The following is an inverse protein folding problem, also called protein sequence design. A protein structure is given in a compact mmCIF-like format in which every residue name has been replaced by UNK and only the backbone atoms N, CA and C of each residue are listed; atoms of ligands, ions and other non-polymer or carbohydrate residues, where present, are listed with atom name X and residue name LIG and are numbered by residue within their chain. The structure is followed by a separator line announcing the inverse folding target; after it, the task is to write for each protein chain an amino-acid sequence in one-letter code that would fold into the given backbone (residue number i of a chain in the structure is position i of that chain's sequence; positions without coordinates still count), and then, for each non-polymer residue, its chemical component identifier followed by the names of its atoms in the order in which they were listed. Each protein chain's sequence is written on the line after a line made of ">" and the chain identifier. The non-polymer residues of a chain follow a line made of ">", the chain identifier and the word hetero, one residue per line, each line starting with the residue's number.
data_IF_726537153351
#
_entry.id   IF_726537153351
#
_cell.length_a   1.000
_cell.length_b   1.000
_cell.length_c   1.000
_cell.angle_alpha   90.00
_cell.angle_beta   90.00
_cell.angle_gamma   90.00
#
_symmetry.space_group_name_H-M   'P 1'
#
loop_
_entity.id
_entity.type
_entity.pdbx_description
1 polymer ?
#
# COMPACT_ATOMS: atom_id res chain seq x y z
N UNK A 1 53.12 48.27 -25.10
CA UNK A 1 52.39 48.36 -24.33
C UNK A 1 51.06 48.13 -24.74
N UNK A 2 50.59 46.83 -24.86
CA UNK A 2 49.04 47.14 -25.39
C UNK A 2 48.08 47.04 -24.57
N UNK A 3 47.16 47.80 -23.77
CA UNK A 3 45.86 47.67 -23.11
C UNK A 3 45.32 47.00 -23.56
N UNK A 4 44.64 45.60 -24.13
CA UNK A 4 43.35 44.69 -23.76
C UNK A 4 43.09 45.50 -23.12
N UNK A 5 41.88 45.72 -22.56
CA UNK A 5 40.75 46.06 -21.88
C UNK A 5 39.69 44.83 -21.93
N UNK A 6 40.03 44.26 -21.86
CA UNK A 6 39.07 42.71 -22.13
C UNK A 6 37.69 43.19 -21.05
N UNK A 7 36.74 43.98 -21.81
CA UNK A 7 35.50 44.45 -21.79
C UNK A 7 34.73 43.10 -21.06
N UNK A 8 34.82 43.01 -19.63
CA UNK A 8 34.10 41.80 -18.67
C UNK A 8 32.51 42.40 -19.10
N UNK A 9 32.18 41.39 -20.03
CA UNK A 9 30.41 41.75 -21.19
C UNK A 9 29.71 40.72 -19.84
N UNK A 10 29.20 42.37 -18.70
CA UNK A 10 28.20 42.34 -17.89
C UNK A 10 27.00 41.49 -18.08
N UNK A 11 26.56 40.52 -17.16
CA UNK A 11 26.03 39.12 -17.29
C UNK A 11 24.62 40.12 -17.46
N UNK A 12 24.06 41.24 -16.51
CA UNK A 12 23.17 41.88 -16.26
C UNK A 12 22.86 42.45 -17.96
N UNK A 13 23.75 43.42 -18.93
CA UNK A 13 23.61 43.67 -20.14
C UNK A 13 23.60 42.91 -21.05
N UNK A 14 24.12 41.64 -20.73
CA UNK A 14 23.76 40.72 -22.02
C UNK A 14 22.06 39.97 -21.78
N UNK A 15 21.84 39.75 -20.69
CA UNK A 15 20.07 39.45 -20.19
C UNK A 15 18.99 40.54 -20.55
N UNK A 16 19.53 42.31 -20.64
CA UNK A 16 18.47 43.03 -20.69
C UNK A 16 18.31 43.46 -22.09
N UNK A 17 19.44 42.94 -22.79
CA UNK A 17 19.95 43.13 -24.53
C UNK A 17 18.71 42.03 -25.07
N UNK A 18 18.83 40.64 -24.25
CA UNK A 18 17.89 39.68 -24.76
C UNK A 18 16.79 39.60 -24.81
N UNK A 19 16.19 40.19 -23.21
CA UNK A 19 14.74 40.72 -23.02
C UNK A 19 14.39 41.26 -24.16
N UNK A 20 15.36 42.40 -24.35
CA UNK A 20 14.67 43.55 -25.27
C UNK A 20 14.30 43.12 -26.69
N UNK A 21 15.33 42.21 -27.46
CA UNK A 21 15.50 41.51 -28.75
C UNK A 21 14.26 40.88 -28.87
N UNK A 22 13.83 40.06 -27.39
CA UNK A 22 13.29 39.18 -27.54
C UNK A 22 11.65 39.53 -26.99
N UNK A 23 11.09 40.29 -26.20
CA UNK A 23 10.31 40.20 -25.18
C UNK A 23 8.62 39.82 -25.59
N UNK A 24 8.43 39.94 -26.86
CA UNK A 24 7.07 39.26 -27.28
C UNK A 24 6.94 38.24 -27.24
N UNK A 25 8.07 37.25 -28.19
CA UNK A 25 8.40 35.79 -27.78
C UNK A 25 7.97 35.74 -26.22
N UNK A 26 9.02 35.97 -25.16
CA UNK A 26 8.87 35.98 -23.73
C UNK A 26 7.78 35.94 -23.14
N UNK A 27 6.63 36.92 -23.41
CA UNK A 27 5.63 36.92 -23.25
C UNK A 27 4.53 36.26 -23.37
N UNK A 28 4.50 35.58 -25.15
CA UNK A 28 3.72 34.52 -25.28
C UNK A 28 4.15 33.21 -24.39
N UNK A 29 5.34 33.32 -24.33
CA UNK A 29 5.82 32.18 -23.62
C UNK A 29 5.02 31.93 -21.98
N UNK A 30 5.25 32.95 -21.68
CA UNK A 30 4.92 33.33 -20.13
C UNK A 30 3.32 33.13 -19.79
N UNK A 31 2.79 33.82 -21.07
CA UNK A 31 1.37 33.11 -21.03
C UNK A 31 0.84 32.01 -21.45
N UNK A 32 1.50 31.08 -22.07
CA UNK A 32 1.03 29.50 -21.98
C UNK A 32 1.24 28.73 -20.69
N UNK A 33 2.89 29.58 -20.35
CA UNK A 33 3.00 28.63 -18.82
C UNK A 33 2.12 28.62 -17.95
N UNK A 34 1.64 30.18 -18.33
CA UNK A 34 0.45 31.00 -16.83
C UNK A 34 -0.93 29.94 -16.95
N UNK A 35 -1.16 29.43 -18.73
CA UNK A 35 -2.28 29.09 -18.99
C UNK A 35 -2.33 27.60 -18.68
N UNK A 36 -0.86 26.87 -18.71
CA UNK A 36 -0.93 25.16 -18.13
C UNK A 36 -1.09 25.46 -16.67
N UNK A 37 -0.44 26.57 -15.88
CA UNK A 37 -0.39 26.57 -14.53
C UNK A 37 -2.04 26.42 -14.12
N UNK A 38 -2.53 27.10 -14.83
CA UNK A 38 -4.14 27.49 -14.41
C UNK A 38 -4.67 25.91 -14.57
N UNK A 39 -4.78 25.33 -15.71
CA UNK A 39 -5.34 24.23 -16.19
C UNK A 39 -4.95 23.35 -14.99
N UNK A 40 -3.84 23.02 -14.72
CA UNK A 40 -3.42 22.06 -13.54
C UNK A 40 -3.74 22.51 -12.35
N UNK A 41 -3.86 23.76 -11.95
CA UNK A 41 -4.47 24.41 -10.46
C UNK A 41 -5.96 23.40 -10.64
N UNK A 42 -6.82 23.71 -11.83
CA UNK A 42 -8.08 23.29 -12.13
C UNK A 42 -8.23 21.61 -11.65
N UNK A 43 -7.36 21.29 -12.40
CA UNK A 43 -7.79 19.98 -12.33
C UNK A 43 -6.95 19.19 -10.60
N UNK A 44 -6.23 19.96 -10.32
CA UNK A 44 -5.96 19.23 -8.66
C UNK A 44 -7.16 19.66 -7.81
N UNK A 45 -7.82 20.87 -7.80
CA UNK A 45 -8.97 21.16 -6.93
C UNK A 45 -10.20 20.35 -7.56
N UNK A 46 -10.37 20.01 -8.59
CA UNK A 46 -11.00 19.01 -8.75
C UNK A 46 -11.06 17.33 -8.21
N UNK A 47 -10.06 16.76 -8.23
CA UNK A 47 -9.45 15.69 -7.69
C UNK A 47 -9.62 15.87 -6.23
N UNK A 48 -9.55 17.06 -5.98
CA UNK A 48 -9.11 17.11 -4.14
C UNK A 48 -10.65 17.06 -3.43
N UNK A 49 -11.68 17.88 -4.09
CA UNK A 49 -13.35 17.53 -4.12
C UNK A 49 -13.87 16.11 -4.36
N UNK A 50 -13.22 15.47 -4.99
CA UNK A 50 -13.60 14.28 -5.34
C UNK A 50 -13.16 12.89 -4.33
N UNK A 51 -12.01 13.45 -4.07
CA UNK A 51 -11.46 12.34 -2.82
C UNK A 51 -12.11 13.32 -0.74
N UNK A 52 -12.53 14.85 -1.03
CA UNK A 52 -13.08 15.13 -0.39
C UNK A 52 -14.48 14.53 0.28
N UNK A 53 -15.38 14.32 -0.95
CA UNK A 53 -16.49 13.77 -1.10
C UNK A 53 -16.63 12.34 -0.51
N UNK A 54 -15.98 11.84 -1.65
CA UNK A 54 -15.31 10.38 -0.97
C UNK A 54 -15.22 10.00 1.03
N UNK A 55 -14.10 10.83 1.33
CA UNK A 55 -13.60 10.60 2.47
C UNK A 55 -15.05 10.71 3.63
N UNK A 56 -16.19 11.77 3.09
CA UNK A 56 -16.98 11.84 3.74
C UNK A 56 -18.24 11.27 3.95
N UNK A 57 -18.24 10.57 2.50
CA UNK A 57 -19.72 9.53 2.69
C UNK A 57 -18.57 8.21 3.00
N UNK A 58 -17.41 7.72 3.08
CA UNK A 58 -16.85 6.76 4.02
C UNK A 58 -16.94 6.72 5.23
N UNK A 59 -16.78 8.31 6.20
CA UNK A 59 -16.95 7.88 7.53
C UNK A 59 -18.45 8.02 8.07
N UNK A 60 -18.91 8.54 6.95
CA UNK A 60 -20.27 8.74 7.59
C UNK A 60 -21.10 7.27 7.43
N UNK A 61 -20.54 6.35 6.51
CA UNK A 61 -21.03 5.22 6.21
C UNK A 61 -20.57 4.53 7.44
N UNK A 62 -19.05 4.56 7.95
CA UNK A 62 -18.78 3.74 9.05
C UNK A 62 -18.84 4.12 10.53
N UNK A 63 -19.56 5.10 10.28
CA UNK A 63 -20.58 5.78 11.79
C UNK A 63 -21.57 5.54 11.88
N UNK A 64 -22.68 4.74 10.65
CA UNK A 64 -24.01 3.99 10.81
C UNK A 64 -23.90 2.92 11.60
N UNK A 65 -25.28 2.92 12.70
CA UNK A 65 -25.39 1.62 12.75
C UNK A 65 -26.02 0.59 11.85
N UNK A 66 -26.37 0.75 10.80
CA UNK A 66 -26.88 0.14 10.06
C UNK A 66 -26.21 -0.75 8.77
N UNK A 67 -26.01 -2.38 8.84
CA UNK A 67 -24.90 -3.23 8.08
C UNK A 67 -25.12 -3.36 6.74
N UNK A 68 -26.30 -3.28 6.50
CA UNK A 68 -26.79 -3.09 5.09
C UNK A 68 -26.49 -1.38 4.99
N UNK A 69 -26.58 -0.50 5.09
CA UNK A 69 -26.44 0.49 4.47
C UNK A 69 -25.11 0.78 4.19
N UNK A 70 -24.19 0.23 5.15
CA UNK A 70 -22.92 0.29 5.46
C UNK A 70 -22.49 -0.56 3.93
N UNK A 71 -22.91 -2.01 4.01
CA UNK A 71 -22.49 -2.44 2.85
C UNK A 71 -22.70 -1.93 1.26
N UNK A 72 -23.80 -1.17 1.15
CA UNK A 72 -24.60 -0.56 -0.13
C UNK A 72 -23.45 0.82 -0.04
N UNK A 73 -23.54 1.77 0.58
CA UNK A 73 -21.98 2.61 0.34
C UNK A 73 -21.15 2.11 0.44
N UNK A 74 -20.26 1.17 0.69
CA UNK A 74 -19.14 0.49 0.36
C UNK A 74 -18.95 -0.06 -1.23
N UNK A 75 -20.36 -0.91 -1.70
CA UNK A 75 -20.17 -1.13 -2.94
C UNK A 75 -19.88 -0.01 -4.04
N UNK A 76 -20.62 1.38 -3.46
CA UNK A 76 -20.70 1.98 -4.42
C UNK A 76 -19.49 3.13 -4.48
N UNK A 77 -18.77 3.17 -2.95
CA UNK A 77 -17.60 3.52 -2.83
C UNK A 77 -16.06 3.03 -3.86
N UNK A 78 -16.63 1.77 -3.56
CA UNK A 78 -15.31 0.69 -4.26
C UNK A 78 -14.97 1.38 -5.63
N UNK A 79 -15.95 1.48 -6.29
CA UNK A 79 -16.18 1.82 -7.96
C UNK A 79 -15.16 3.15 -8.48
N UNK A 80 -14.57 3.41 -7.17
CA UNK A 80 -13.75 5.02 -7.65
C UNK A 80 -12.40 4.53 -7.24
N UNK A 81 -11.42 5.19 -8.29
CA UNK A 81 -10.31 4.87 -8.21
C UNK A 81 -9.46 5.90 -7.05
N UNK A 82 -9.85 6.55 -6.31
CA UNK A 82 -9.08 7.10 -5.47
C UNK A 82 -8.97 6.46 -3.98
N UNK A 83 -8.14 6.96 -3.23
CA UNK A 83 -7.32 6.17 -2.05
C UNK A 83 -9.07 5.59 -1.08
N UNK A 84 -9.86 6.49 -0.65
CA UNK A 84 -11.67 6.18 -0.61
C UNK A 84 -12.17 4.36 -1.04
N UNK A 85 -12.11 4.38 -2.12
CA UNK A 85 -12.52 3.29 -3.23
C UNK A 85 -11.35 2.50 -3.01
N UNK A 86 -10.06 2.39 -2.68
CA UNK A 86 -9.24 1.28 -2.13
C UNK A 86 -9.88 0.60 -0.85
N UNK A 87 -9.86 1.69 0.02
CA UNK A 87 -10.59 1.39 1.66
C UNK A 87 -12.05 0.66 1.09
N UNK A 88 -12.59 1.29 0.17
CA UNK A 88 -14.17 0.95 0.46
C UNK A 88 -14.11 -0.86 -0.22
N UNK A 89 -13.34 -1.10 -1.16
CA UNK A 89 -12.50 -1.99 -1.49
C UNK A 89 -12.26 -3.37 0.07
N UNK A 90 -11.66 -2.73 0.16
CA UNK A 90 -11.07 -3.70 1.57
C UNK A 90 -12.50 -4.07 2.30
N UNK A 91 -12.98 -2.92 2.44
CA UNK A 91 -14.02 -3.58 3.47
C UNK A 91 -15.13 -4.24 2.67
N UNK A 92 -15.54 -4.61 1.20
CA UNK A 92 -16.17 -5.25 1.26
C UNK A 92 -15.67 -6.93 0.83
N UNK A 93 -14.10 -6.81 0.57
CA UNK A 93 -13.59 -8.14 0.70
C UNK A 93 -13.44 -8.43 2.24
N UNK A 94 -13.46 -7.66 3.48
CA UNK A 94 -13.49 -8.43 4.56
C UNK A 94 -15.06 -8.71 4.89
N UNK A 95 -16.03 -7.97 4.45
CA UNK A 95 -17.38 -8.81 4.96
C UNK A 95 -17.60 -9.96 4.04
N UNK A 96 -16.93 -10.18 2.73
CA UNK A 96 -17.07 -11.34 2.05
C UNK A 96 -16.18 -12.61 2.89
N UNK A 97 -15.25 -12.24 3.04
CA UNK A 97 -14.49 -12.85 4.13
C UNK A 97 -15.01 -13.96 5.29
N UNK A 98 -15.81 -12.65 6.25
CA UNK A 98 -16.51 -12.88 7.14
C UNK A 98 -17.92 -13.88 6.73
N UNK A 99 -18.22 -13.96 5.61
CA UNK A 99 -19.44 -14.86 5.19
C UNK A 99 -19.02 -16.15 4.88
N UNK A 100 -17.39 -16.30 4.93
CA UNK A 100 -16.63 -17.39 4.10
C UNK A 100 -16.30 -17.52 2.36
N UNK A 101 -17.11 -16.18 1.82
CA UNK A 101 -16.90 -16.36 0.62
C UNK A 101 -15.18 -16.15 0.30
N UNK A 102 -14.33 -17.03 0.22
CA UNK A 102 -13.05 -17.12 0.11
C UNK A 102 -12.12 -16.50 -1.26
N UNK A 103 -13.21 -17.48 -1.86
CA UNK A 103 -12.51 -17.45 -2.92
C UNK A 103 -12.49 -16.00 -4.26
N UNK A 104 -14.28 -15.02 -3.49
CA UNK A 104 -14.68 -14.55 -4.32
C UNK A 104 -13.82 -13.16 -3.54
N UNK A 105 -13.29 -13.04 -2.27
CA UNK A 105 -12.34 -12.28 -1.61
C UNK A 105 -10.83 -12.27 -2.12
N UNK A 106 -10.51 -13.77 -2.45
CA UNK A 106 -9.20 -13.44 -3.47
C UNK A 106 -9.47 -12.65 -4.67
N UNK A 107 -10.50 -12.89 -5.61
CA UNK A 107 -10.62 -12.50 -6.81
C UNK A 107 -10.21 -11.03 -6.29
N UNK A 108 -11.37 -10.54 -5.80
CA UNK A 108 -11.16 -9.25 -5.57
C UNK A 108 -9.69 -8.65 -4.59
N UNK A 109 -8.94 -9.29 -4.13
CA UNK A 109 -7.77 -8.82 -3.54
C UNK A 109 -7.22 -8.73 -4.76
N UNK A 110 -6.72 -9.74 -6.16
CA UNK A 110 -6.08 -10.17 -6.97
C UNK A 110 -6.37 -8.65 -7.95
N UNK A 111 -7.87 -8.26 -7.52
CA UNK A 111 -7.53 -7.51 -8.86
C UNK A 111 -7.36 -5.89 -8.53
N UNK A 112 -7.58 -5.95 -7.27
CA UNK A 112 -7.12 -4.30 -6.35
C UNK A 112 -5.20 -4.48 -6.71
N UNK A 113 -4.89 -5.42 -6.21
CA UNK A 113 -3.17 -5.46 -6.85
C UNK A 113 -2.52 -5.43 -7.88
N UNK A 114 -3.10 -5.76 -8.89
CA UNK A 114 -3.04 -5.31 -10.64
C UNK A 114 -3.66 -3.90 -11.22
N UNK A 115 -4.19 -3.36 -10.20
CA UNK A 115 -4.56 -1.92 -10.70
C UNK A 115 -3.35 -1.42 -10.80
N UNK A 116 -3.25 -0.86 -12.20
CA UNK A 116 -2.09 0.25 -12.64
C UNK A 116 -1.79 1.27 -12.28
N UNK A 117 -2.45 2.40 -10.82
CA UNK A 117 -2.34 3.15 -10.53
C UNK A 117 -1.54 3.19 -8.99
N UNK A 118 -1.38 1.76 -8.60
CA UNK A 118 -0.91 1.98 -7.06
C UNK A 118 0.32 1.56 -7.18
N UNK A 119 0.95 2.25 -6.65
CA UNK A 119 2.57 2.37 -6.60
C UNK A 119 3.22 1.67 -5.35
N UNK A 120 4.18 0.46 -5.80
CA UNK A 120 4.91 -0.92 -4.88
C UNK A 120 4.40 -0.44 -3.42
N UNK A 121 4.46 0.75 -2.94
CA UNK A 121 4.35 0.73 -1.19
C UNK A 121 2.84 0.11 -1.10
N UNK A 122 2.07 1.04 -1.73
CA UNK A 122 0.14 0.28 -1.71
C UNK A 122 0.50 -1.33 -2.14
N UNK A 123 0.88 -1.56 -3.42
CA UNK A 123 0.42 -2.95 -3.25
C UNK A 123 1.09 -3.78 -2.22
N UNK A 124 2.02 -3.22 -1.90
CA UNK A 124 2.93 -4.23 -0.79
C UNK A 124 2.13 -4.17 0.34
N UNK A 125 1.19 -3.03 1.34
CA UNK A 125 0.73 -2.37 2.29
C UNK A 125 -0.39 -3.59 1.86
N UNK A 126 -1.37 -3.47 0.77
CA UNK A 126 -2.52 -4.14 0.20
C UNK A 126 -2.17 -6.16 0.23
N UNK A 127 -0.90 -6.38 -0.09
CA UNK A 127 -0.43 -7.83 -0.07
C UNK A 127 -0.18 -8.19 1.50
N UNK A 128 -0.18 -7.79 2.52
CA UNK A 128 0.15 -7.53 3.64
C UNK A 128 -1.19 -8.01 4.24
N UNK A 129 -1.87 -7.22 4.12
CA UNK A 129 -3.23 -7.25 4.46
C UNK A 129 -3.82 -8.24 4.41
N UNK A 130 -3.73 -8.47 3.14
CA UNK A 130 -4.49 -9.40 2.43
C UNK A 130 -3.87 -10.84 2.84
N UNK A 131 -2.49 -11.11 3.01
CA UNK A 131 -2.14 -12.24 3.66
C UNK A 131 -2.70 -12.36 4.73
N UNK A 132 -2.53 -11.76 5.94
CA UNK A 132 -3.20 -12.14 7.01
C UNK A 132 -4.71 -11.95 7.40
N UNK A 133 -5.45 -11.16 6.57
CA UNK A 133 -6.71 -11.53 6.18
C UNK A 133 -7.01 -13.17 6.08
N UNK A 134 -6.09 -13.21 5.04
CA UNK A 134 -6.57 -14.95 4.84
C UNK A 134 -6.27 -16.00 5.74
N UNK A 135 -4.80 -16.11 6.55
CA UNK A 135 -4.03 -16.56 7.90
C UNK A 135 -5.51 -16.94 8.81
N UNK A 136 -6.37 -15.92 8.99
CA UNK A 136 -7.57 -15.74 10.40
C UNK A 136 -8.30 -16.96 9.43
N UNK A 137 -8.16 -17.72 7.91
CA UNK A 137 -9.22 -18.57 7.54
C UNK A 137 -9.16 -20.04 7.23
N UNK A 138 -7.27 -19.96 7.90
CA UNK A 138 -6.86 -21.62 7.80
C UNK A 138 -8.17 -22.01 8.78
N UNK A 139 -8.18 -23.62 8.46
CA UNK A 139 -8.60 -24.98 9.02
C UNK A 139 -7.81 -26.15 8.41
N UNK A 140 -8.31 -27.19 9.03
CA UNK A 140 -7.95 -28.36 8.56
C UNK A 140 -7.80 -28.97 7.34
N UNK A 141 -9.38 -28.48 7.01
CA UNK A 141 -9.76 -28.94 5.73
C UNK A 141 -9.32 -27.68 4.20
N UNK A 142 -9.28 -26.74 4.58
CA UNK A 142 -8.73 -25.66 3.35
C UNK A 142 -7.46 -25.36 3.51
N UNK A 143 -6.16 -25.75 4.72
CA UNK A 143 -5.47 -25.08 4.81
C UNK A 143 -3.99 -25.02 3.10
N UNK A 144 -3.91 -25.82 2.63
CA UNK A 144 -3.87 -26.36 1.00
C UNK A 144 -3.50 -24.64 0.41
N UNK A 145 -4.87 -24.50 -0.37
CA UNK A 145 -5.74 -23.81 -0.54
C UNK A 145 -5.61 -22.57 -0.32
N UNK A 146 -5.47 -22.46 0.67
CA UNK A 146 -5.08 -20.72 1.91
C UNK A 146 -3.91 -20.47 1.65
N UNK A 147 -3.21 -21.57 2.11
CA UNK A 147 -1.94 -21.37 2.13
C UNK A 147 -0.91 -20.76 0.59
N UNK A 148 -1.57 -21.50 -0.48
CA UNK A 148 -1.04 -20.95 -1.78
C UNK A 148 -1.84 -19.23 -2.19
N UNK A 149 -2.80 -19.19 -1.71
CA UNK A 149 -3.02 -17.95 -1.89
C UNK A 149 -2.58 -16.95 -1.19
N UNK A 150 -2.07 -17.08 -0.26
CA UNK A 150 -1.48 -16.38 0.71
C UNK A 150 0.31 -16.04 0.41
N UNK A 151 0.88 -17.12 -0.29
CA UNK A 151 2.15 -16.94 -0.66
C UNK A 151 1.97 -16.91 -2.17
N UNK A 152 0.62 -16.44 -2.85
CA UNK A 152 0.82 -15.66 -3.99
C UNK A 152 0.06 -14.07 -3.77
N UNK A 153 -0.48 -14.11 -2.50
CA UNK A 153 -0.44 -12.94 -1.80
C UNK A 153 1.18 -11.89 -1.69
N UNK A 154 1.76 -13.07 -1.17
CA UNK A 154 3.42 -12.48 -0.55
C UNK A 154 4.13 -11.95 -1.37
N UNK A 155 4.23 -12.46 -2.84
CA UNK A 155 4.75 -12.47 -4.01
C UNK A 155 4.49 -11.11 -4.78
N UNK A 156 3.86 -10.32 -4.42
CA UNK A 156 2.90 -8.92 -5.23
C UNK A 156 4.45 -8.18 -4.14
N UNK A 157 4.06 -8.23 -2.83
CA UNK A 157 5.07 -7.67 -1.95
C UNK A 157 6.40 -7.28 -2.00
N UNK A 158 6.84 -5.83 -2.48
CA UNK A 158 7.96 -5.28 -3.37
C UNK A 158 9.40 -5.50 -2.12
N UNK A 159 10.28 -6.66 -2.17
CA UNK A 159 11.57 -7.28 -2.01
C UNK A 159 12.57 -5.96 -1.73
N UNK A 160 12.22 -4.82 -2.26
CA UNK A 160 13.38 -4.12 -2.00
C UNK A 160 13.12 -2.82 -1.08
N UNK A 161 11.35 -3.12 -0.47
CA UNK A 161 10.77 -2.44 0.56
C UNK A 161 11.31 -2.73 1.92
N UNK A 162 13.15 -2.81 2.57
CA UNK A 162 13.24 -3.24 3.48
C UNK A 162 12.43 -3.63 4.67
N UNK A 163 11.24 -2.26 4.79
CA UNK A 163 10.08 -2.44 6.04
C UNK A 163 9.34 -3.57 5.91
N UNK A 164 9.24 -4.04 4.54
CA UNK A 164 8.61 -4.98 4.58
C UNK A 164 8.63 -6.80 4.83
N UNK A 165 10.15 -6.73 5.24
CA UNK A 165 10.62 -7.83 5.24
C UNK A 165 10.47 -8.43 6.78
N UNK A 166 10.09 -8.08 7.69
CA UNK A 166 9.42 -8.69 9.01
C UNK A 166 8.34 -8.33 8.82
N UNK A 167 7.09 -8.43 8.16
CA UNK A 167 6.11 -8.54 7.61
C UNK A 167 5.95 -10.19 6.96
N UNK A 168 7.11 -10.36 6.25
CA UNK A 168 6.99 -11.61 5.41
C UNK A 168 7.26 -12.54 6.30
N UNK A 169 8.74 -11.99 6.76
CA UNK A 169 9.16 -13.48 7.66
C UNK A 169 7.83 -13.97 8.96
N UNK A 170 7.70 -12.99 9.32
CA UNK A 170 5.79 -13.09 10.32
C UNK A 170 4.82 -13.65 9.89
N UNK A 171 4.55 -13.66 8.80
CA UNK A 171 3.70 -14.24 7.83
C UNK A 171 3.91 -15.92 7.80
N UNK A 172 5.39 -15.93 7.33
CA UNK A 172 5.91 -16.92 7.25
C UNK A 172 6.06 -18.26 8.52
N UNK A 173 5.79 -17.29 9.47
CA UNK A 173 6.35 -18.40 10.79
C UNK A 173 4.81 -18.40 11.20
N UNK A 174 3.74 -17.92 10.74
CA UNK A 174 2.43 -17.89 11.63
C UNK A 174 2.19 -19.42 10.70
N UNK A 175 2.35 -19.31 9.54
CA UNK A 175 1.96 -20.49 8.30
C UNK A 175 2.85 -21.66 8.68
N UNK A 176 3.93 -21.67 9.58
CA UNK A 176 4.36 -22.64 9.91
C UNK A 176 3.75 -23.04 11.43
N UNK A 177 3.26 -22.42 12.67
CA UNK A 177 2.53 -22.51 14.05
C UNK A 177 1.52 -23.48 13.08
N UNK A 178 0.46 -22.69 12.35
CA UNK A 178 -1.22 -22.76 11.86
C UNK A 178 -0.47 -24.48 11.19
N UNK A 179 0.37 -24.65 10.17
CA UNK A 179 0.87 -26.06 10.14
C UNK A 179 1.04 -27.00 11.34
N UNK A 180 1.44 -26.55 12.24
CA UNK A 180 1.90 -27.76 13.31
C UNK A 180 0.71 -28.34 13.98
N UNK A 181 -0.29 -26.99 14.56
CA UNK A 181 -1.32 -27.17 15.18
C UNK A 181 -2.25 -28.11 14.02
N UNK A 182 -2.50 -27.79 13.04
CA UNK A 182 -3.03 -28.76 12.80
C UNK A 182 -2.71 -30.47 12.54
N UNK A 183 -1.08 -30.68 12.15
CA UNK A 183 -0.68 -32.00 12.92
C UNK A 183 -0.93 -32.29 14.16
N UNK A 184 -1.62 -31.90 15.06
CA UNK A 184 -1.71 -31.55 16.40
C UNK A 184 0.08 -32.02 17.04
N UNK A 185 0.69 -31.53 16.50
CA UNK A 185 2.05 -31.50 16.99
C UNK A 185 2.72 -30.95 18.26
N UNK A 186 2.98 -31.27 19.51
CA UNK A 186 3.03 -30.70 20.67
C UNK A 186 4.56 -30.30 20.56
N UNK A 187 5.62 -30.61 19.63
CA UNK A 187 6.95 -30.06 19.55
C UNK A 187 7.32 -29.32 18.27
N UNK A 188 7.66 -27.88 18.54
CA UNK A 188 8.03 -26.84 17.84
C UNK A 188 8.92 -27.43 16.36
N UNK A 189 8.49 -27.27 15.24
CA UNK A 189 9.33 -27.67 14.42
C UNK A 189 10.73 -26.82 14.41
N UNK A 190 11.62 -27.56 13.88
CA UNK A 190 13.15 -26.88 13.39
C UNK A 190 12.76 -25.91 12.80
N UNK A 191 11.42 -25.71 11.39
CA UNK A 191 11.55 -24.86 10.66
C UNK A 191 10.56 -23.61 11.57
N UNK A 192 9.92 -23.91 12.47
CA UNK A 192 9.19 -22.99 13.11
C UNK A 192 10.32 -22.12 14.21
N UNK A 193 10.91 -22.54 14.59
CA UNK A 193 12.22 -22.42 15.65
C UNK A 193 13.21 -21.55 14.78
N UNK A 194 13.41 -21.53 13.59
CA UNK A 194 14.26 -20.68 13.03
C UNK A 194 13.78 -19.68 12.15
N UNK A 195 12.68 -20.06 12.01
CA UNK A 195 11.85 -18.32 11.48
C UNK A 195 11.89 -17.41 12.76
N UNK A 196 11.41 -17.90 14.00
CA UNK A 196 11.42 -17.52 15.58
C UNK A 196 12.63 -16.33 15.41
N UNK A 197 13.71 -17.21 15.21
CA UNK A 197 15.22 -16.38 15.73
C UNK A 197 15.63 -15.64 14.65
N UNK A 198 15.72 -15.90 13.41
CA UNK A 198 15.08 -14.97 12.17
C UNK A 198 15.01 -13.64 12.19
N UNK A 199 13.70 -14.21 12.56
CA UNK A 199 12.63 -12.78 12.98
C UNK A 199 13.49 -11.77 14.67
N UNK A 200 13.45 -12.59 15.22
CA UNK A 200 14.68 -12.31 16.61
C UNK A 200 15.70 -11.26 16.62
N UNK A 201 16.55 -11.88 15.57
CA UNK A 201 17.79 -11.39 15.75
C UNK A 201 18.02 -10.27 14.51
N UNK A 202 17.21 -10.49 13.32
CA UNK A 202 16.85 -9.61 12.02
C UNK A 202 16.73 -8.08 12.58
N UNK A 203 18.00 -7.20 12.24
CA UNK A 203 17.71 -5.55 12.82
C UNK A 203 16.65 -5.06 12.41
N UNK A 204 16.14 -5.16 10.68
CA UNK A 204 15.18 -4.41 10.14
C UNK A 204 13.75 -5.07 10.54
N UNK A 205 13.73 -5.53 11.27
CA UNK A 205 12.52 -6.24 12.03
C UNK A 205 12.11 -5.26 13.05
N UNK A 206 11.11 -4.88 13.05
CA UNK A 206 10.44 -3.83 14.22
C UNK A 206 10.62 -4.66 15.48
N UNK A 207 10.73 -3.42 16.62
CA UNK A 207 10.55 -4.39 17.88
C UNK A 207 9.26 -4.41 18.11
N UNK A 208 8.21 -4.04 18.00
CA UNK A 208 7.05 -4.37 18.01
C UNK A 208 6.48 -5.79 17.60
N UNK A 209 7.09 -5.59 16.04
CA UNK A 209 6.74 -7.65 15.62
C UNK A 209 7.30 -8.46 16.44
N UNK A 210 9.37 -7.97 16.88
CA UNK A 210 9.36 -9.04 17.44
C UNK A 210 8.82 -8.94 18.71
N UNK A 211 8.21 -8.74 19.45
CA UNK A 211 7.32 -8.80 21.06
C UNK A 211 6.65 -9.41 20.61
N UNK A 212 5.31 -9.73 19.50
CA UNK A 212 4.20 -9.37 18.95
C UNK A 212 4.66 -11.66 18.93
N UNK A 213 6.16 -11.89 18.04
CA UNK A 213 5.95 -12.95 17.07
C UNK A 213 6.78 -13.72 19.02
N UNK A 214 7.61 -13.25 19.54
CA UNK A 214 7.89 -13.53 21.26
C UNK A 214 6.73 -13.97 21.94
N UNK A 215 5.46 -13.54 21.87
CA UNK A 215 4.84 -13.68 22.78
C UNK A 215 3.76 -15.07 22.06
N UNK A 216 3.54 -14.90 21.08
CA UNK A 216 2.98 -15.95 20.31
C UNK A 216 4.10 -17.47 20.25
N UNK A 217 5.14 -16.93 20.21
CA UNK A 217 5.97 -17.92 20.39
C UNK A 217 6.43 -18.75 21.40
N UNK A 218 6.10 -17.94 22.73
CA UNK A 218 5.92 -18.29 24.01
C UNK A 218 4.71 -18.81 24.27
N UNK A 219 3.69 -18.46 24.05
CA UNK A 219 2.16 -19.62 24.15
C UNK A 219 2.39 -20.62 23.19
N UNK A 220 3.34 -21.25 22.65
CA UNK A 220 3.37 -22.47 21.36
C UNK A 220 3.88 -23.69 22.41
N UNK A 221 5.21 -22.94 23.48
CA UNK A 221 5.79 -23.94 24.26
C UNK A 221 5.04 -24.47 25.19
N UNK A 222 3.89 -23.70 25.62
CA UNK A 222 3.14 -24.14 26.78
C UNK A 222 1.43 -24.94 26.19
N UNK A 223 1.61 -24.97 24.97
CA UNK A 223 0.21 -26.25 24.40
C UNK A 223 0.43 -27.18 24.83
#
# INVERSE_FOLDING_TARGET
>A
MMNDTTKKINFFDSSQKFIKNYYKRILILAVILLAFFLIFQIYVVYTNKQILKASIEFNLARSSNSPSDFQEQMNRLSSQKNFYGVLATLETIKIKLNKDDINSSNDDYLKLLNQKNLNSIYVSAIATHASYSFLDKINKDNEKDIVIKVNNFLSFIDSSLEFYEGFILEIQYLLSIIKQDNNNDSLIYDETQKLYQEIIDNDKVSALLKERVKTIHESQKYK
#
